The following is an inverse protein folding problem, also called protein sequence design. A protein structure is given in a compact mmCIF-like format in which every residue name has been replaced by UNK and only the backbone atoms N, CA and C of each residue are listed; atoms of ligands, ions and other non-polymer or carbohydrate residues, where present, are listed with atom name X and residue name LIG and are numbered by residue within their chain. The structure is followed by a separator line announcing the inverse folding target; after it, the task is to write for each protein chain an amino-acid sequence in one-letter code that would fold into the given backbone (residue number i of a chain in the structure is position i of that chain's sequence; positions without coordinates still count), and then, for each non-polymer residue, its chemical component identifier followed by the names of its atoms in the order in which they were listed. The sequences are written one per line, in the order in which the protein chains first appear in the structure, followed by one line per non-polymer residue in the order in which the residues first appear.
data_IF_580101681764
#
_entry.id   IF_580101681764
#
_cell.length_a   1.000
_cell.length_b   1.000
_cell.length_c   1.000
_cell.angle_alpha   90.00
_cell.angle_beta   90.00
_cell.angle_gamma   90.00
#
_symmetry.space_group_name_H-M   'P 1'
#
loop_
_entity.id
_entity.type
_entity.pdbx_description
1 polymer ?
#
# COMPACT_ATOMS: atom_id res chain seq x y z
N UNK A 1 -18.62 -13.16 -10.06
CA UNK A 1 -18.50 -11.78 -10.50
C UNK A 1 -17.56 -11.22 -9.45
N UNK A 2 -16.31 -11.15 -9.74
CA UNK A 2 -15.45 -10.02 -8.42
C UNK A 2 -16.08 -9.38 -7.94
N UNK A 3 -16.05 -10.05 -6.32
CA UNK A 3 -16.95 -8.75 -5.38
C UNK A 3 -16.17 -7.17 -5.67
N UNK A 4 -16.56 -6.69 -6.48
CA UNK A 4 -15.91 -4.75 -6.81
C UNK A 4 -15.23 -4.46 -6.01
N UNK A 5 -14.42 -4.44 -4.57
CA UNK A 5 -14.19 -3.51 -3.79
C UNK A 5 -13.82 -2.26 -4.14
N UNK A 6 -15.33 -1.83 -3.10
CA UNK A 6 -15.38 -0.43 -2.95
C UNK A 6 -14.41 0.48 -2.22
N UNK A 7 -13.04 0.92 -3.12
CA UNK A 7 -12.23 1.28 -3.40
C UNK A 7 -11.98 2.84 -2.34
N UNK A 8 -13.17 3.78 -2.44
CA UNK A 8 -13.41 4.57 -1.61
C UNK A 8 -13.87 4.30 -0.07
N UNK A 9 -13.91 3.61 0.34
CA UNK A 9 -14.52 2.77 1.69
C UNK A 9 -12.96 2.21 1.95
N UNK A 10 -12.09 2.17 1.34
CA UNK A 10 -10.46 1.23 1.78
C UNK A 10 -9.62 2.55 2.31
N UNK A 11 -10.24 4.18 1.82
CA UNK A 11 -9.32 5.16 2.75
C UNK A 11 -9.25 4.85 4.03
N UNK A 12 -8.15 5.35 4.60
CA UNK A 12 -7.68 5.43 5.85
C UNK A 12 -8.08 4.06 6.79
N UNK A 13 -8.10 3.18 5.73
CA UNK A 13 -8.25 1.75 6.08
C UNK A 13 -7.17 0.87 6.68
N UNK A 14 -6.99 0.23 7.13
CA UNK A 14 -5.54 -0.98 7.64
C UNK A 14 -5.31 -1.80 6.67
N UNK A 15 -3.57 -1.80 6.27
CA UNK A 15 -3.30 -2.56 5.09
C UNK A 15 -2.21 -3.11 5.86
N UNK A 16 -2.53 -4.72 5.64
CA UNK A 16 -2.21 -6.16 5.74
C UNK A 16 -0.86 -6.85 4.55
N UNK A 17 0.14 -7.34 4.94
CA UNK A 17 0.71 -8.07 3.57
C UNK A 17 0.44 -9.49 4.23
N UNK A 18 1.28 -10.05 4.02
CA UNK A 18 1.49 -11.78 4.46
C UNK A 18 2.07 -11.52 5.68
N UNK A 19 2.21 -12.75 6.15
CA UNK A 19 2.12 -12.80 7.88
C UNK A 19 1.66 -11.95 8.81
N UNK A 20 0.49 -10.91 8.15
CA UNK A 20 0.63 -9.46 9.01
C UNK A 20 1.13 -8.59 9.23
N UNK A 21 2.10 -8.59 8.26
CA UNK A 21 3.08 -6.96 7.42
C UNK A 21 2.31 -5.92 7.60
N UNK A 22 3.02 -5.05 8.20
CA UNK A 22 1.98 -3.64 8.54
C UNK A 22 2.57 -2.77 7.40
N UNK A 23 1.62 -2.29 6.68
CA UNK A 23 1.77 -1.44 5.27
C UNK A 23 1.46 -0.01 5.66
N UNK A 24 0.70 -0.18 7.11
CA UNK A 24 -0.13 1.43 7.97
C UNK A 24 -1.12 1.52 7.08
N UNK A 25 -1.91 2.51 6.64
CA UNK A 25 -3.20 2.82 6.40
C UNK A 25 -3.40 3.36 4.63
N UNK A 26 -4.26 3.02 4.06
CA UNK A 26 -4.69 3.18 2.46
C UNK A 26 -4.88 4.88 2.65
N UNK A 27 -4.08 5.32 1.92
CA UNK A 27 -3.92 7.38 1.77
C UNK A 27 -4.75 7.00 0.52
N UNK A 28 -4.63 6.87 -1.08
CA UNK A 28 -5.24 6.78 -1.80
C UNK A 28 -5.23 5.63 -2.57
N UNK A 29 -6.28 5.43 -4.01
CA UNK A 29 -5.78 4.40 -4.44
C UNK A 29 -6.79 4.92 -6.10
N UNK A 30 -5.63 4.57 -7.02
CA UNK A 30 -5.86 5.23 -8.15
C UNK A 30 -4.70 5.04 -9.27
N UNK A 31 -5.22 4.94 -10.47
CA UNK A 31 -4.29 4.23 -11.48
C UNK A 31 -4.21 2.62 -11.56
N UNK A 32 -4.84 1.75 -11.15
CA UNK A 32 -4.92 0.78 -10.32
C UNK A 32 -3.69 0.04 -9.32
N UNK A 33 -3.44 1.38 -8.92
CA UNK A 33 -2.85 0.98 -7.44
C UNK A 33 -3.66 1.87 -6.58
N UNK A 34 -2.82 0.80 -5.42
CA UNK A 34 -3.13 1.56 -3.74
C UNK A 34 -2.12 2.03 -3.27
N UNK A 35 -2.43 3.00 -2.79
CA UNK A 35 -1.35 4.01 -2.25
C UNK A 35 -1.13 3.55 -0.84
N UNK A 36 -0.49 3.40 0.43
CA UNK A 36 -0.48 2.94 1.72
C UNK A 36 0.95 3.57 1.78
N UNK A 37 0.77 4.25 3.45
CA UNK A 37 1.76 4.78 4.64
C UNK A 37 1.49 4.61 5.69
N UNK A 38 2.86 3.79 6.11
CA UNK A 38 2.82 3.67 7.95
C UNK A 38 3.96 4.63 7.90
N UNK A 39 3.93 4.39 9.51
CA UNK A 39 4.93 5.79 10.65
C UNK A 39 4.51 6.73 9.94
N UNK A 40 4.72 7.69 11.44
CA UNK A 40 3.94 9.14 11.90
C UNK A 40 5.46 10.07 11.54
N UNK A 41 6.68 9.90 12.03
CA UNK A 41 7.79 10.58 11.63
C UNK A 41 8.08 10.41 10.58
N UNK A 42 9.50 8.92 10.09
CA UNK A 42 9.76 8.62 9.04
C UNK A 42 8.46 7.90 8.25
N UNK A 43 7.85 8.62 7.60
CA UNK A 43 6.38 7.70 6.72
C UNK A 43 7.03 7.10 5.54
N UNK A 44 7.33 6.23 5.69
CA UNK A 44 7.28 5.04 4.05
C UNK A 44 6.01 4.70 3.74
N UNK A 45 5.89 5.16 2.22
CA UNK A 45 5.06 4.61 1.26
C UNK A 45 5.01 3.61 0.28
N UNK A 46 4.28 2.52 0.37
CA UNK A 46 4.11 1.84 -0.73
C UNK A 46 3.29 2.35 -2.00
N UNK A 47 3.30 1.79 -2.52
CA UNK A 47 2.34 1.89 -4.32
C UNK A 47 2.39 0.15 -4.47
N UNK A 48 1.33 -0.53 -4.09
CA UNK A 48 1.25 -1.81 -4.35
C UNK A 48 -0.13 -2.05 -5.35
N UNK A 49 -0.09 -2.31 -6.46
CA UNK A 49 -1.14 -2.83 -7.91
C UNK A 49 -2.26 -3.40 -7.03
N UNK A 50 -3.08 -3.25 -7.34
CA UNK A 50 -4.68 -3.86 -6.70
C UNK A 50 -5.09 -5.05 -7.45
N UNK A 51 -3.83 -5.60 -8.42
CA UNK A 51 -4.00 -7.11 -8.24
C UNK A 51 -3.04 -7.78 -7.76
N UNK A 52 -2.80 -7.41 -6.57
CA UNK A 52 -2.15 -7.57 -5.47
C UNK A 52 -2.85 -8.17 -3.89
N UNK A 53 -4.00 -7.42 -4.17
CA UNK A 53 -4.81 -7.21 -3.37
C UNK A 53 -6.39 -8.68 -3.15
N UNK A 54 -5.78 -9.08 -1.94
CA UNK A 54 -6.38 -10.43 -1.71
C UNK A 54 -7.65 -10.63 -1.13
N UNK A 55 -8.26 -9.30 -0.27
CA UNK A 55 -9.27 -9.56 0.31
C UNK A 55 -9.55 -8.17 0.77
N UNK A 56 -10.68 -7.15 1.45
CA UNK A 56 -11.21 -6.47 2.07
C UNK A 56 -12.37 -6.97 3.01
N UNK A 57 -12.27 -6.86 4.15
CA UNK A 57 -13.08 -6.92 5.15
C UNK A 57 -14.07 -5.66 5.99
N UNK A 58 -13.79 -4.78 5.58
CA UNK A 58 -14.25 -3.48 5.58
C UNK A 58 -13.54 -2.45 6.65
N UNK A 59 -12.37 -3.41 7.37
CA UNK A 59 -11.51 -2.55 8.21
C UNK A 59 -9.92 -3.03 7.97
N UNK A 60 -9.95 -3.84 6.96
CA UNK A 60 -8.54 -4.37 6.30
C UNK A 60 -8.10 -4.44 5.12
N UNK A 61 -7.40 -4.35 4.51
CA UNK A 61 -6.99 -4.44 3.14
C UNK A 61 -5.92 -5.49 3.31
N UNK A 62 -6.34 -6.82 2.78
CA UNK A 62 -5.09 -7.70 2.78
C UNK A 62 -4.51 -7.77 1.36
N UNK A 63 -3.56 -7.63 1.26
CA UNK A 63 -2.49 -8.04 0.14
C UNK A 63 -1.57 -9.56 0.29
N UNK A 64 -1.38 -10.06 -0.89
CA UNK A 64 -0.84 -10.86 -0.79
C UNK A 64 0.74 -10.69 -1.67
N UNK A 65 1.61 -9.52 -0.29
CA UNK A 65 2.71 -8.73 -0.61
C UNK A 65 3.27 -9.18 1.00
N UNK A 66 4.26 -9.59 0.30
CA UNK A 66 5.14 -9.91 1.73
C UNK A 66 6.10 -8.57 2.45
N UNK A 67 6.08 -8.25 3.77
CA UNK A 67 7.17 -6.99 3.57
C UNK A 67 8.47 -6.72 2.85
N UNK A 68 9.15 -7.93 2.98
CA UNK A 68 10.86 -7.98 2.31
C UNK A 68 10.19 -7.42 0.37
N UNK A 69 8.91 -8.10 -0.06
CA UNK A 69 8.58 -8.04 -1.59
C UNK A 69 8.16 -6.33 -1.71
N UNK A 70 7.62 -5.52 -0.55
CA UNK A 70 7.00 -4.42 -0.21
C UNK A 70 7.98 -3.27 -0.76
N UNK A 71 9.77 -3.44 0.20
CA UNK A 71 10.58 -3.13 0.22
C UNK A 71 11.78 -2.91 -0.78
N UNK A 72 11.48 -4.05 -1.88
CA UNK A 72 11.79 -4.43 -2.64
C UNK A 72 11.47 -3.40 -3.83
N UNK A 73 10.34 -3.53 -4.11
CA UNK A 73 9.73 -3.24 -5.32
C UNK A 73 8.61 -2.36 -5.03
N UNK A 74 7.91 -2.42 -4.32
CA UNK A 74 6.68 -1.38 -4.07
C UNK A 74 6.83 0.09 -3.34
N UNK A 75 7.93 0.33 -2.32
CA UNK A 75 8.60 1.03 -1.81
C UNK A 75 8.93 2.18 -2.49
N UNK A 76 8.32 3.35 -2.51
CA UNK A 76 8.68 4.10 -2.93
C UNK A 76 9.45 5.45 -2.04
N UNK A 77 10.72 5.78 -2.44
CA UNK A 77 11.21 6.27 -1.21
C UNK A 77 11.02 7.61 -1.19
N UNK A 78 10.98 8.26 0.02
CA UNK A 78 10.61 9.81 -0.35
C UNK A 78 12.07 10.70 -0.22
N UNK A 79 13.43 10.36 -0.33
CA UNK A 79 14.46 10.41 -0.29
C UNK A 79 14.62 10.45 -1.96
N UNK A 80 14.20 9.13 -3.12
CA UNK A 80 15.18 9.16 -4.16
C UNK A 80 14.42 10.11 -4.91
N UNK A 81 13.64 11.51 -4.72
CA UNK A 81 13.81 12.68 -5.22
C UNK A 81 14.70 12.71 -5.76
N UNK A 82 15.44 12.18 -6.81
CA UNK A 82 17.07 12.21 -7.49
C UNK A 82 17.08 13.98 -8.33
N UNK A 83 17.30 14.72 -7.06
CA UNK A 83 17.92 16.04 -7.20
C UNK A 83 19.52 16.05 -6.84
N UNK A 84 19.62 15.34 -7.51
CA UNK A 84 21.48 14.80 -7.84
C UNK A 84 21.82 15.11 -9.63
N UNK A 85 20.98 15.93 -9.95
CA UNK A 85 22.33 16.57 -11.02
C UNK A 85 22.29 18.60 -10.97
N UNK A 86 23.42 18.73 -10.27
CA UNK A 86 24.32 19.36 -11.52
C UNK A 86 25.32 19.70 -10.20
#
# INVERSE_FOLDING_TARGET
MVSSINWDETIKKEARGINDANFGEVQNVSNGNVIVERGIIEKEKFIIPQDKVESYDGEVVRFSVSEQEAQNKFYNDPSTSVDDIV
#
